data_IF_163811533039
#
_entry.id   IF_163811533039
#
_cell.length_a   1.000
_cell.length_b   1.000
_cell.length_c   1.000
_cell.angle_alpha   90.00
_cell.angle_beta   90.00
_cell.angle_gamma   90.00
#
_symmetry.space_group_name_H-M   'P 1'
#
loop_
_entity.id
_entity.type
_entity.pdbx_description
1 polymer ?
#
# COMPACT_ATOMS: atom_id res chain seq x y z
N UNK A 1 40.99 -36.38 -18.18
CA UNK A 1 41.39 -35.71 -17.08
C UNK A 1 40.46 -34.65 -17.57
N UNK A 2 39.54 -34.23 -16.68
CA UNK A 2 38.45 -33.93 -16.82
C UNK A 2 38.47 -32.33 -15.80
N UNK A 3 38.81 -31.22 -16.11
CA UNK A 3 39.22 -29.89 -15.65
C UNK A 3 37.49 -29.60 -15.04
N UNK A 4 37.26 -29.42 -13.86
CA UNK A 4 36.48 -28.86 -13.00
C UNK A 4 36.65 -27.45 -12.57
N UNK A 5 36.29 -26.45 -13.20
CA UNK A 5 36.31 -25.03 -13.45
C UNK A 5 35.40 -24.60 -12.28
N UNK A 6 35.74 -24.97 -10.80
CA UNK A 6 35.07 -24.26 -9.88
C UNK A 6 34.86 -22.48 -10.42
N UNK A 7 33.28 -21.86 -10.11
CA UNK A 7 32.38 -20.92 -10.28
C UNK A 7 32.83 -20.15 -9.06
N UNK A 8 33.55 -19.38 -8.75
CA UNK A 8 33.83 -18.56 -7.33
C UNK A 8 33.12 -17.08 -7.70
N UNK A 9 32.03 -16.90 -7.10
CA UNK A 9 31.26 -16.09 -7.13
C UNK A 9 32.14 -14.65 -7.22
N UNK A 10 32.30 -13.81 -8.20
CA UNK A 10 32.12 -12.48 -7.91
C UNK A 10 31.91 -11.29 -7.22
N UNK A 11 30.81 -11.73 -6.40
CA UNK A 11 30.42 -10.58 -5.55
C UNK A 11 31.04 -9.88 -4.19
N UNK A 12 31.97 -11.27 -3.76
CA UNK A 12 32.80 -10.56 -2.69
C UNK A 12 33.63 -9.81 -2.83
N UNK A 13 34.72 -9.59 -4.37
CA UNK A 13 35.75 -8.72 -5.06
C UNK A 13 35.04 -7.35 -4.93
N UNK A 14 33.68 -6.88 -4.72
CA UNK A 14 33.45 -5.38 -4.90
C UNK A 14 32.15 -4.84 -3.53
N UNK A 15 32.17 -6.14 -3.05
CA UNK A 15 31.16 -5.49 -1.64
C UNK A 15 31.78 -5.96 -0.39
N UNK A 16 32.93 -6.63 -0.25
CA UNK A 16 33.41 -7.34 0.86
C UNK A 16 32.72 -8.22 1.52
N UNK A 17 33.87 -8.59 2.16
CA UNK A 17 32.93 -9.82 2.88
C UNK A 17 31.66 -9.63 3.69
N UNK A 18 30.68 -10.95 3.66
CA UNK A 18 29.28 -10.57 3.81
C UNK A 18 29.57 -10.11 6.02
N UNK A 19 28.42 -9.41 6.48
CA UNK A 19 29.10 -9.64 8.00
C UNK A 19 28.90 -10.55 8.45
N UNK A 20 29.45 -10.68 9.61
CA UNK A 20 29.05 -12.36 10.44
C UNK A 20 27.56 -12.20 11.04
N UNK A 21 27.11 -13.34 11.74
CA UNK A 21 26.00 -14.03 11.81
C UNK A 21 25.59 -13.91 12.76
N UNK A 22 26.55 -13.41 13.85
CA UNK A 22 26.48 -13.51 15.69
C UNK A 22 25.16 -12.01 15.66
N UNK A 23 25.01 -12.42 17.15
CA UNK A 23 23.89 -11.03 17.65
C UNK A 23 24.09 -9.99 17.37
N UNK A 24 25.21 -9.47 17.71
CA UNK A 24 25.75 -8.11 17.81
C UNK A 24 26.08 -7.79 16.20
N UNK A 25 26.34 -8.22 15.71
CA UNK A 25 26.63 -7.47 13.97
C UNK A 25 25.48 -7.75 13.46
N UNK A 26 24.19 -8.96 13.56
CA UNK A 26 22.90 -8.60 12.97
C UNK A 26 22.00 -7.01 13.72
N UNK A 27 21.95 -7.17 15.13
CA UNK A 27 22.00 -5.92 15.46
C UNK A 27 22.56 -4.81 14.19
N UNK A 28 23.89 -4.65 14.73
CA UNK A 28 24.45 -3.56 14.02
C UNK A 28 23.93 -3.41 12.50
N UNK A 29 23.86 -4.31 11.85
CA UNK A 29 23.13 -4.36 10.27
C UNK A 29 21.61 -3.58 10.57
N UNK A 30 21.61 -4.25 11.24
CA UNK A 30 19.78 -4.14 10.86
C UNK A 30 19.78 -2.53 11.21
N UNK A 31 20.25 -2.01 12.64
CA UNK A 31 20.42 -0.53 13.03
C UNK A 31 21.19 0.64 12.16
N UNK A 32 22.12 -0.22 11.62
CA UNK A 32 22.65 0.86 10.33
C UNK A 32 21.82 1.08 9.16
N UNK A 33 20.96 -0.07 8.49
CA UNK A 33 20.10 -0.27 7.28
C UNK A 33 19.44 1.03 7.36
N UNK A 34 18.28 1.01 8.91
CA UNK A 34 17.26 2.00 9.33
C UNK A 34 17.83 3.00 8.68
N UNK A 35 19.58 3.62 10.30
CA UNK A 35 20.02 4.35 10.14
C UNK A 35 20.17 5.25 8.41
N UNK A 36 20.29 4.73 7.49
CA UNK A 36 20.78 5.24 6.21
C UNK A 36 19.62 5.15 5.65
N UNK A 37 18.53 4.75 5.38
CA UNK A 37 17.76 4.32 4.34
C UNK A 37 16.32 4.75 4.76
N UNK A 38 15.87 4.58 5.93
CA UNK A 38 14.53 5.10 6.49
C UNK A 38 14.11 6.32 6.42
N UNK A 39 12.96 6.90 5.47
CA UNK A 39 12.49 8.35 5.17
C UNK A 39 11.70 8.87 6.36
N UNK A 40 11.42 8.18 7.05
CA UNK A 40 10.18 8.93 8.02
C UNK A 40 11.22 9.50 9.51
N UNK A 41 12.16 9.46 9.81
CA UNK A 41 12.76 9.52 10.98
C UNK A 41 12.03 11.25 11.50
N UNK A 42 12.65 12.41 10.80
CA UNK A 42 12.14 14.08 10.64
C UNK A 42 10.66 13.56 10.63
N UNK A 43 9.69 12.94 9.98
CA UNK A 43 8.59 13.49 9.91
C UNK A 43 7.77 12.45 11.12
N UNK A 44 8.22 11.40 11.90
CA UNK A 44 7.92 11.40 13.05
C UNK A 44 8.25 11.56 14.27
N UNK A 45 9.17 11.96 14.03
CA UNK A 45 10.20 12.78 14.97
C UNK A 45 10.86 11.80 16.36
N UNK A 46 11.40 10.63 15.70
CA UNK A 46 12.53 9.37 16.36
C UNK A 46 13.44 9.65 16.23
N UNK A 47 14.25 9.83 17.54
CA UNK A 47 15.70 9.68 17.56
C UNK A 47 16.24 8.23 17.51
N UNK A 48 16.70 7.84 16.35
CA UNK A 48 17.10 6.72 15.90
C UNK A 48 18.08 6.32 16.54
N UNK A 49 19.42 7.01 17.09
CA UNK A 49 20.50 7.22 18.05
C UNK A 49 20.51 6.75 19.89
N UNK A 50 19.16 7.34 20.02
CA UNK A 50 18.61 7.00 21.30
C UNK A 50 17.90 5.52 21.85
N UNK A 51 17.81 5.13 20.34
CA UNK A 51 16.86 3.45 19.91
C UNK A 51 18.32 3.01 19.99
N UNK A 52 19.04 3.39 19.46
CA UNK A 52 20.58 2.54 19.51
C UNK A 52 20.92 2.17 21.27
N UNK A 53 21.14 2.98 21.43
CA UNK A 53 21.83 3.33 22.82
C UNK A 53 21.01 2.49 23.69
N UNK A 54 19.99 2.63 23.72
CA UNK A 54 18.83 1.67 24.48
C UNK A 54 18.91 0.55 24.72
N UNK A 55 19.44 -0.10 23.05
CA UNK A 55 18.74 -1.46 22.73
C UNK A 55 20.38 -2.47 22.36
N UNK A 56 21.84 -1.71 21.98
CA UNK A 56 22.24 -2.11 22.56
C UNK A 56 23.14 -2.67 23.20
N UNK A 57 22.85 -2.43 24.88
CA UNK A 57 22.84 -2.30 25.99
C UNK A 57 22.77 -3.82 26.19
N UNK A 58 21.32 -4.47 25.53
CA UNK A 58 20.76 -5.55 25.73
C UNK A 58 21.06 -6.62 24.91
N UNK A 59 22.20 -6.85 23.74
CA UNK A 59 22.93 -7.33 22.74
C UNK A 59 23.83 -7.90 23.19
N UNK A 60 24.25 -9.05 23.37
CA UNK A 60 25.73 -9.26 23.50
C UNK A 60 25.78 -10.73 22.96
N UNK A 61 27.38 -11.09 23.09
CA UNK A 61 27.74 -12.43 22.42
C UNK A 61 26.92 -13.91 22.48
N UNK A 62 26.12 -13.49 23.77
CA UNK A 62 25.80 -14.80 24.43
C UNK A 62 24.03 -14.54 24.20
N UNK A 63 23.52 -13.89 23.35
CA UNK A 63 21.62 -13.25 23.04
C UNK A 63 21.17 -14.36 22.05
N UNK A 64 20.03 -14.84 22.78
CA UNK A 64 19.66 -15.71 22.16
C UNK A 64 18.74 -16.07 20.60
N UNK A 65 18.89 -16.22 19.53
CA UNK A 65 18.06 -15.55 18.19
C UNK A 65 16.27 -14.87 18.72
N UNK A 66 15.96 -15.70 19.85
CA UNK A 66 14.70 -15.19 20.14
C UNK A 66 14.75 -14.02 20.56
N UNK A 67 16.11 -14.10 21.79
CA UNK A 67 16.09 -12.40 22.64
C UNK A 67 16.45 -11.55 21.61
N UNK A 68 17.14 -11.95 20.33
CA UNK A 68 17.24 -11.06 19.32
C UNK A 68 16.16 -10.44 18.71
N UNK A 69 15.21 -11.50 18.34
CA UNK A 69 13.85 -11.38 17.31
C UNK A 69 13.10 -10.55 17.99
N UNK A 70 12.78 -10.18 19.66
CA UNK A 70 12.02 -9.72 20.14
C UNK A 70 12.53 -8.18 20.50
N UNK A 71 13.91 -7.97 20.67
CA UNK A 71 14.69 -6.85 20.60
C UNK A 71 14.49 -5.83 19.07
N UNK A 72 14.54 -6.30 18.15
CA UNK A 72 14.16 -5.86 16.61
C UNK A 72 13.16 -5.70 16.16
N UNK A 73 12.25 -6.65 16.99
CA UNK A 73 10.82 -6.68 16.82
C UNK A 73 9.79 -5.23 18.28
N UNK A 74 10.66 -4.90 18.96
CA UNK A 74 10.66 -3.43 19.67
C UNK A 74 11.04 -2.67 19.10
N UNK A 75 11.58 -2.51 18.48
CA UNK A 75 12.70 -1.12 18.01
C UNK A 75 11.43 -0.61 16.48
N UNK A 76 11.08 -1.79 16.05
CA UNK A 76 10.09 -1.82 14.70
C UNK A 76 9.13 -1.13 15.26
N UNK A 77 8.53 -1.79 16.37
CA UNK A 77 7.22 -1.05 17.00
C UNK A 77 7.06 0.50 17.02
N UNK A 78 8.31 0.81 17.37
CA UNK A 78 8.41 2.66 17.45
C UNK A 78 8.32 3.68 16.39
N UNK A 79 8.44 2.77 15.35
CA UNK A 79 8.70 3.37 13.60
C UNK A 79 7.35 3.27 13.28
N UNK A 80 6.33 3.12 14.10
CA UNK A 80 4.73 2.78 13.58
C UNK A 80 4.41 3.00 12.08
N UNK A 81 5.06 2.14 11.32
CA UNK A 81 5.40 2.19 9.80
C UNK A 81 4.71 0.59 9.46
N UNK A 82 3.34 0.91 8.34
CA UNK A 82 2.77 0.00 7.85
C UNK A 82 3.73 -0.77 7.25
N UNK A 83 4.64 -0.77 6.35
CA UNK A 83 5.61 -1.24 5.15
C UNK A 83 6.25 -1.40 6.07
N UNK A 84 6.56 -1.71 7.59
CA UNK A 84 7.92 -2.07 8.03
C UNK A 84 7.57 -3.53 9.14
N UNK A 85 8.05 -4.64 8.59
CA UNK A 85 8.15 -5.90 9.39
C UNK A 85 9.49 -6.47 9.10
N UNK A 86 9.85 -7.64 10.26
CA UNK A 86 10.57 -8.59 10.84
C UNK A 86 10.51 -10.15 10.41
N UNK A 87 11.30 -10.74 9.61
CA UNK A 87 10.50 -12.17 9.29
C UNK A 87 11.61 -12.95 9.52
N UNK A 88 11.55 -14.20 10.44
CA UNK A 88 12.13 -14.90 10.93
C UNK A 88 11.65 -15.85 11.07
N UNK A 89 12.62 -17.10 10.74
CA UNK A 89 12.24 -18.93 10.27
C UNK A 89 10.39 -18.79 10.42
N UNK A 90 9.29 -18.78 11.61
CA UNK A 90 8.07 -19.11 11.44
C UNK A 90 7.53 -17.85 12.61
N UNK A 91 8.09 -16.79 13.10
CA UNK A 91 8.06 -15.37 13.82
C UNK A 91 7.81 -14.44 12.69
N UNK A 92 7.19 -13.38 12.59
CA UNK A 92 7.17 -12.17 12.29
C UNK A 92 6.36 -11.09 13.32
N UNK A 93 7.77 -9.94 13.26
CA UNK A 93 7.02 -8.74 13.86
C UNK A 93 6.67 -7.57 12.90
N UNK A 94 5.69 -7.04 13.28
CA UNK A 94 5.22 -5.71 12.39
C UNK A 94 5.34 -4.60 13.16
N UNK A 95 5.89 -3.22 12.51
CA UNK A 95 5.82 -2.26 13.14
C UNK A 95 4.14 -1.74 13.38
N UNK A 96 3.56 -2.06 12.91
CA UNK A 96 2.41 -1.41 12.53
C UNK A 96 1.01 -2.18 13.35
N UNK A 97 1.11 -2.53 13.96
CA UNK A 97 0.23 -3.39 14.77
C UNK A 97 -1.18 -2.74 15.20
N UNK A 98 -1.20 -0.99 15.52
CA UNK A 98 -2.39 0.04 15.85
C UNK A 98 -3.04 0.55 14.32
N UNK A 99 -2.54 0.76 13.72
CA UNK A 99 -2.57 1.67 12.32
C UNK A 99 -4.16 0.64 11.44
N UNK A 100 -2.91 -0.59 11.14
CA UNK A 100 -4.76 -1.93 10.81
C UNK A 100 -5.64 -1.69 11.83
N UNK A 101 -6.73 -1.68 11.42
CA UNK A 101 -8.37 -2.46 12.00
C UNK A 101 -8.42 -3.65 12.16
N UNK A 102 -8.38 -4.63 13.45
CA UNK A 102 -8.48 -5.56 13.28
C UNK A 102 -9.99 -5.94 13.55
N UNK A 103 -10.95 -4.52 13.54
CA UNK A 103 -11.91 -4.74 13.12
C UNK A 103 -12.56 -4.70 12.01
N UNK A 104 -13.38 -5.91 12.03
CA UNK A 104 -14.24 -6.07 10.23
C UNK A 104 -15.03 -4.61 9.98
N UNK A 105 -14.83 -4.38 9.08
CA UNK A 105 -15.67 -2.72 8.82
C UNK A 105 -16.07 -2.85 7.73
N UNK A 106 -16.01 -3.94 6.95
CA UNK A 106 -16.76 -4.18 5.38
C UNK A 106 -16.94 -5.89 4.80
N UNK A 107 -17.41 -6.24 4.15
CA UNK A 107 -18.01 -7.37 3.73
C UNK A 107 -18.40 -7.20 2.52
N UNK A 108 -17.54 -7.92 1.54
CA UNK A 108 -17.63 -8.07 0.34
C UNK A 108 -19.22 -8.56 -0.23
N UNK A 109 -19.37 -9.68 0.60
CA UNK A 109 -20.64 -10.89 0.32
C UNK A 109 -21.32 -9.99 0.57
N UNK A 110 -21.73 -8.90 1.42
CA UNK A 110 -23.24 -8.08 1.53
C UNK A 110 -23.67 -7.38 0.47
N UNK A 111 -22.21 -6.59 -0.65
CA UNK A 111 -22.27 -5.65 -1.58
C UNK A 111 -22.89 -7.06 -2.50
N UNK A 112 -22.41 -8.00 -2.88
CA UNK A 112 -22.29 -9.18 -3.96
C UNK A 112 -24.08 -9.67 -3.66
N UNK A 113 -24.10 -9.85 -2.70
CA UNK A 113 -25.63 -10.69 -2.52
C UNK A 113 -26.97 -9.40 -2.31
N UNK A 114 -26.32 -8.25 -1.85
CA UNK A 114 -27.74 -7.13 -1.35
C UNK A 114 -27.85 -6.36 -2.91
N UNK A 115 -26.78 -6.08 -3.25
CA UNK A 115 -26.70 -4.56 -4.40
C UNK A 115 -26.37 -5.22 -5.85
N UNK A 116 -25.49 -6.22 -6.12
CA UNK A 116 -24.99 -6.85 -7.18
C UNK A 116 -25.86 -8.07 -7.90
N UNK A 117 -25.85 -8.81 -6.91
CA UNK A 117 -27.07 -9.86 -7.62
C UNK A 117 -26.75 -10.40 -8.69
N UNK A 118 -27.94 -10.60 -9.89
CA UNK A 118 -27.34 -11.06 -10.91
C UNK A 118 -26.77 -10.42 -12.06
N UNK A 119 -26.44 -9.23 -11.60
CA UNK A 119 -25.68 -8.33 -12.44
C UNK A 119 -23.74 -8.50 -12.51
N UNK A 120 -23.73 -9.83 -11.24
CA UNK A 120 -22.08 -9.71 -10.75
C UNK A 120 -21.14 -10.08 -11.64
N UNK A 121 -20.41 -10.12 -11.75
CA UNK A 121 -19.18 -10.18 -12.94
C UNK A 121 -17.30 -9.89 -12.33
N UNK A 122 -16.80 -10.96 -12.24
CA UNK A 122 -15.45 -10.56 -12.12
C UNK A 122 -14.26 -11.03 -13.14
N UNK A 123 -13.50 -10.59 -12.64
CA UNK A 123 -11.68 -11.06 -13.56
C UNK A 123 -11.05 -10.69 -12.60
N UNK A 124 -9.52 -11.02 -13.39
CA UNK A 124 -8.73 -11.05 -12.41
C UNK A 124 -8.48 -11.98 -11.28
N UNK A 125 -8.88 -13.43 -11.48
CA UNK A 125 -8.54 -14.37 -10.88
C UNK A 125 -9.65 -13.80 -9.10
N UNK A 126 -10.97 -13.33 -9.33
CA UNK A 126 -11.60 -12.45 -8.87
C UNK A 126 -11.39 -11.69 -8.22
N UNK A 127 -10.31 -10.85 -8.29
CA UNK A 127 -9.67 -9.54 -7.61
C UNK A 127 -10.77 -8.47 -8.13
N UNK A 128 -11.58 -8.23 -9.30
CA UNK A 128 -11.87 -7.10 -10.00
C UNK A 128 -13.47 -7.85 -9.38
N UNK A 129 -14.36 -6.97 -9.22
CA UNK A 129 -16.02 -7.48 -9.27
C UNK A 129 -16.14 -6.16 -9.62
N UNK A 130 -17.26 -6.56 -10.40
CA UNK A 130 -17.58 -5.37 -10.92
C UNK A 130 -19.26 -5.75 -11.29
N UNK A 131 -20.06 -4.73 -11.97
CA UNK A 131 -21.73 -4.57 -12.29
C UNK A 131 -22.15 -3.89 -11.95
N UNK A 132 -23.81 -3.74 -12.17
CA UNK A 132 -24.16 -2.50 -11.36
C UNK A 132 -25.36 -2.95 -10.67
N UNK A 133 -25.33 -1.66 -9.39
CA UNK A 133 -25.72 -2.03 -8.02
C UNK A 133 -27.47 -1.22 -8.28
N UNK A 134 -27.85 -0.47 -8.77
CA UNK A 134 -28.93 0.50 -9.20
C UNK A 134 -29.29 0.71 -10.57
N UNK A 135 -30.21 1.34 -11.23
CA UNK A 135 -30.06 1.77 -12.52
C UNK A 135 -29.34 2.70 -12.75
N UNK A 136 -28.26 2.26 -13.74
CA UNK A 136 -27.47 3.62 -14.16
C UNK A 136 -26.41 3.65 -13.45
N UNK A 137 -25.96 2.99 -12.35
CA UNK A 137 -25.14 3.10 -11.17
C UNK A 137 -24.31 1.84 -11.25
N UNK A 138 -22.91 1.93 -12.06
CA UNK A 138 -22.20 1.25 -12.18
C UNK A 138 -21.48 0.67 -11.19
N UNK A 139 -20.63 -0.28 -10.57
CA UNK A 139 -19.99 -0.77 -9.14
C UNK A 139 -18.40 -1.34 -10.01
N UNK A 140 -17.34 -0.73 -9.10
CA UNK A 140 -16.55 -1.50 -9.71
C UNK A 140 -14.98 -1.90 -8.26
N UNK A 141 -15.12 -2.92 -7.38
CA UNK A 141 -14.36 -3.09 -6.54
C UNK A 141 -13.10 -3.92 -6.86
N UNK A 142 -12.10 -3.42 -6.64
CA UNK A 142 -10.62 -3.55 -6.55
C UNK A 142 -9.79 -4.33 -5.54
N UNK A 143 -9.79 -5.58 -5.32
CA UNK A 143 -9.54 -6.07 -3.83
C UNK A 143 -8.00 -6.01 -3.65
N UNK A 144 -7.28 -5.72 -5.03
CA UNK A 144 -5.80 -5.28 -4.85
C UNK A 144 -5.49 -4.93 -6.44
N UNK A 145 -4.03 -4.03 -5.98
CA UNK A 145 -3.34 -3.93 -7.50
C UNK A 145 -2.18 -4.06 -7.59
N UNK A 146 -2.24 -5.30 -7.45
CA UNK A 146 -1.11 -6.74 -7.68
C UNK A 146 -0.72 -6.95 -9.20
N UNK A 147 -2.29 -6.56 -9.19
CA UNK A 147 -1.95 -7.70 -11.13
C UNK A 147 -1.48 -8.97 -11.21
N UNK A 148 -2.21 -10.06 -11.22
CA UNK A 148 -2.08 -11.71 -10.98
C UNK A 148 -1.22 -12.05 -10.06
N UNK A 149 -0.99 -13.70 -9.95
CA UNK A 149 -0.23 -14.25 -8.76
C UNK A 149 1.25 -13.59 -8.67
N UNK A 150 1.67 -13.23 -7.64
CA UNK A 150 2.84 -13.02 -7.06
C UNK A 150 3.12 -11.48 -7.68
N UNK A 151 4.77 -11.29 -7.25
CA UNK A 151 5.39 -10.12 -8.10
C UNK A 151 6.04 -9.99 -9.71
N UNK A 152 5.69 -10.72 -10.16
CA UNK A 152 5.38 -11.61 -11.93
C UNK A 152 4.53 -10.59 -12.48
N UNK A 153 4.71 -10.97 -13.71
CA UNK A 153 5.10 -10.19 -15.13
C UNK A 153 3.97 -9.75 -15.76
N UNK A 154 2.81 -10.71 -15.65
CA UNK A 154 1.46 -10.43 -16.23
C UNK A 154 0.69 -9.24 -16.39
N UNK A 155 1.49 -7.87 -16.08
CA UNK A 155 1.03 -6.60 -15.98
C UNK A 155 0.05 -5.86 -17.22
N UNK A 156 0.35 -6.44 -18.51
CA UNK A 156 -0.64 -6.24 -19.84
C UNK A 156 -1.83 -6.97 -19.55
N UNK A 157 -2.13 -8.16 -19.24
CA UNK A 157 -3.29 -8.94 -18.63
C UNK A 157 -4.25 -8.38 -18.35
N UNK A 158 -3.48 -7.70 -16.73
CA UNK A 158 -4.12 -7.04 -15.53
C UNK A 158 -4.83 -5.64 -16.57
N UNK A 159 -4.04 -5.03 -16.99
CA UNK A 159 -4.58 -3.70 -18.05
C UNK A 159 -5.67 -4.32 -18.89
N UNK A 160 -5.50 -5.31 -20.00
CA UNK A 160 -6.91 -5.59 -20.52
C UNK A 160 -8.09 -6.19 -19.92
N UNK A 161 -7.87 -6.55 -18.95
CA UNK A 161 -8.93 -6.88 -18.17
C UNK A 161 -9.73 -6.12 -17.47
N UNK A 162 -8.55 -4.56 -17.13
CA UNK A 162 -9.53 -3.18 -16.51
C UNK A 162 -9.84 -2.79 -17.30
N UNK A 163 -9.37 -2.75 -18.77
CA UNK A 163 -9.82 -2.08 -19.97
C UNK A 163 -11.56 -2.58 -20.57
N UNK A 164 -11.38 -3.94 -20.41
CA UNK A 164 -12.95 -4.62 -20.89
C UNK A 164 -13.45 -4.36 -19.45
N UNK A 165 -13.35 -4.45 -18.22
CA UNK A 165 -14.21 -3.90 -17.18
C UNK A 165 -14.85 -2.64 -17.24
N UNK A 166 -14.19 -1.60 -17.59
CA UNK A 166 -14.39 -0.36 -18.00
C UNK A 166 -15.33 0.10 -19.29
N UNK A 167 -15.10 -0.62 -20.19
CA UNK A 167 -16.05 -0.91 -21.47
C UNK A 167 -17.39 -1.18 -21.37
N UNK A 168 -17.34 -2.23 -19.94
CA UNK A 168 -18.59 -2.74 -19.86
C UNK A 168 -19.96 -2.08 -18.85
N UNK A 169 -19.17 -0.93 -18.31
CA UNK A 169 -19.35 -0.16 -17.15
C UNK A 169 -19.29 1.62 -18.42
N UNK A 170 -19.15 1.56 -19.06
CA UNK A 170 -18.76 2.85 -19.76
C UNK A 170 -20.71 3.82 -19.94
N UNK A 171 -21.30 2.68 -19.92
CA UNK A 171 -23.10 3.65 -20.10
C UNK A 171 -23.52 3.86 -19.17
N UNK A 172 -22.75 3.40 -17.91
CA UNK A 172 -23.54 4.30 -16.16
C UNK A 172 -23.15 5.72 -15.99
N UNK A 173 -24.54 5.80 -15.59
CA UNK A 173 -24.71 7.75 -15.01
C UNK A 173 -24.08 7.99 -13.65
N UNK A 174 -23.03 6.76 -13.43
CA UNK A 174 -22.54 7.10 -12.74
C UNK A 174 -22.00 5.62 -11.59
N UNK A 175 -20.40 5.75 -10.85
CA UNK A 175 -19.93 4.46 -10.85
C UNK A 175 -19.18 4.91 -9.37
N UNK A 176 -19.43 3.72 -8.86
CA UNK A 176 -18.96 3.32 -7.37
C UNK A 176 -17.44 2.79 -7.75
N UNK A 177 -16.77 3.09 -6.76
CA UNK A 177 -15.10 2.51 -6.94
C UNK A 177 -14.89 1.97 -5.49
N UNK A 178 -14.89 0.67 -5.44
CA UNK A 178 -14.80 0.49 -3.86
C UNK A 178 -13.29 -0.09 -3.36
N UNK A 179 -12.30 0.89 -2.67
CA UNK A 179 -10.82 0.70 -2.50
C UNK A 179 -10.77 -0.22 -1.18
N UNK A 180 -12.15 -0.52 -0.58
CA UNK A 180 -12.21 -1.06 0.97
C UNK A 180 -11.51 -2.46 0.97
N UNK A 181 -10.49 -2.49 1.97
CA UNK A 181 -9.89 -3.79 2.42
C UNK A 181 -8.73 -4.10 1.20
N UNK A 182 -8.76 -2.94 0.34
CA UNK A 182 -7.34 -3.00 -0.56
C UNK A 182 -6.23 -2.89 -0.02
N UNK A 183 -5.38 -3.89 0.15
CA UNK A 183 -4.00 -3.47 0.68
C UNK A 183 -2.64 -2.97 0.20
N UNK A 184 -3.62 -2.66 -1.71
CA UNK A 184 -2.45 -2.11 -2.38
C UNK A 184 -1.87 -2.85 -3.72
N UNK A 185 -0.93 -2.90 -4.09
CA UNK A 185 -0.32 -3.55 -5.01
C UNK A 185 0.85 -2.66 -6.02
N UNK A 186 0.44 -1.92 -7.20
CA UNK A 186 1.71 -1.83 -7.58
C UNK A 186 1.51 -0.41 -7.96
N UNK A 187 2.40 0.73 -8.02
CA UNK A 187 2.11 2.00 -8.20
C UNK A 187 1.79 1.95 -9.81
N UNK A 188 2.46 1.56 -10.78
CA UNK A 188 1.35 1.83 -12.57
C UNK A 188 0.63 1.23 -12.77
N UNK A 189 -0.13 0.39 -11.73
CA UNK A 189 -1.75 -0.14 -11.45
C UNK A 189 -2.36 1.39 -10.83
N UNK A 190 -2.62 1.11 -9.79
CA UNK A 190 -2.69 2.51 -9.34
C UNK A 190 -3.03 3.85 -10.32
N UNK A 191 -2.12 4.28 -11.23
CA UNK A 191 -1.75 5.41 -11.77
C UNK A 191 -2.79 5.12 -13.36
N UNK A 192 -2.24 3.69 -13.72
CA UNK A 192 -3.21 3.23 -14.31
C UNK A 192 -4.80 3.16 -14.56
N UNK A 193 -5.38 2.40 -13.58
CA UNK A 193 -6.84 2.84 -12.73
C UNK A 193 -7.18 4.15 -12.97
N UNK A 194 -6.25 5.21 -12.56
CA UNK A 194 -6.53 6.16 -12.67
C UNK A 194 -7.01 7.33 -13.47
N UNK A 195 -5.98 7.04 -14.40
CA UNK A 195 -6.13 7.54 -15.66
C UNK A 195 -7.19 7.06 -16.88
N UNK A 196 -8.05 6.46 -16.06
CA UNK A 196 -9.50 6.16 -16.77
C UNK A 196 -10.32 6.91 -16.46
N UNK A 197 -10.08 7.54 -15.59
CA UNK A 197 -10.88 8.76 -15.12
C UNK A 197 -10.36 10.39 -15.25
N UNK A 198 -9.24 10.58 -15.82
CA UNK A 198 -8.27 11.46 -15.71
C UNK A 198 -8.91 12.49 -17.28
N UNK A 199 -9.84 13.34 -17.15
CA UNK A 199 -10.04 14.54 -18.03
C UNK A 199 -8.96 15.56 -18.62
N UNK A 200 -7.94 15.42 -17.67
CA UNK A 200 -6.74 16.29 -18.45
C UNK A 200 -5.13 15.78 -17.09
N UNK A 201 -4.19 16.00 -17.58
CA UNK A 201 -3.39 15.68 -17.10
C UNK A 201 -2.90 16.15 -15.55
N UNK A 202 -3.11 15.40 -14.20
CA UNK A 202 -2.72 16.12 -12.94
C UNK A 202 -1.43 15.68 -12.55
N UNK A 203 -0.98 16.61 -11.41
CA UNK A 203 -0.10 16.26 -10.72
C UNK A 203 -0.90 15.53 -9.23
N UNK A 204 -0.59 14.43 -8.84
CA UNK A 204 -1.33 13.32 -7.86
C UNK A 204 -0.35 13.02 -6.69
N UNK A 205 0.96 13.38 -6.77
CA UNK A 205 1.81 13.14 -5.98
C UNK A 205 3.16 13.31 -6.21
N UNK A 206 3.84 13.67 -5.29
CA UNK A 206 5.47 13.51 -5.24
C UNK A 206 5.94 12.48 -4.52
N UNK A 207 7.25 11.70 -4.78
CA UNK A 207 8.21 10.93 -3.92
C UNK A 207 9.89 11.71 -3.77
N UNK A 208 10.02 11.24 -2.99
CA UNK A 208 11.76 11.69 -2.58
C UNK A 208 12.24 10.20 -1.65
N UNK A 209 13.15 9.71 -2.55
CA UNK A 209 13.95 8.37 -1.86
C UNK A 209 15.18 9.02 -0.99
N UNK A 210 15.33 8.40 0.13
CA UNK A 210 16.48 8.35 0.91
C UNK A 210 17.72 8.16 0.02
N UNK A 211 18.77 9.24 -0.07
CA UNK A 211 20.21 8.46 -1.15
C UNK A 211 21.39 9.54 -0.34
N UNK A 212 21.38 9.82 1.23
CA UNK A 212 22.91 10.29 1.65
C UNK A 212 22.63 9.95 3.27
N UNK A 213 23.64 10.13 3.77
CA UNK A 213 23.83 9.52 5.48
C UNK A 213 22.95 10.29 6.32
N UNK A 214 22.59 11.69 5.73
CA UNK A 214 21.77 12.68 7.27
C UNK A 214 20.35 12.51 6.62
N UNK A 215 19.78 12.26 8.00
CA UNK A 215 17.78 12.13 7.82
C UNK A 215 16.87 12.59 6.78
N UNK A 216 17.83 14.24 6.76
CA UNK A 216 16.99 14.88 5.79
C UNK A 216 18.03 14.48 4.36
N UNK A 217 18.41 13.79 3.47
CA UNK A 217 19.41 13.49 2.43
C UNK A 217 18.36 12.67 1.70
N UNK A 218 17.71 13.35 1.19
CA UNK A 218 16.92 12.98 -0.22
C UNK A 218 17.18 13.20 -1.72
N UNK A 219 16.62 12.34 -2.81
CA UNK A 219 16.67 12.95 -4.05
C UNK A 219 15.97 14.09 -4.13
N UNK A 220 15.99 14.77 -5.98
CA UNK A 220 15.63 15.32 -6.20
C UNK A 220 14.19 15.00 -6.11
N UNK A 221 12.86 16.29 -6.30
CA UNK A 221 11.25 15.48 -6.17
C UNK A 221 10.98 14.84 -7.34
N UNK A 222 10.39 13.60 -7.82
CA UNK A 222 10.04 13.35 -8.74
C UNK A 222 8.49 13.12 -8.34
N UNK A 223 7.73 14.12 -9.23
CA UNK A 223 6.51 14.29 -9.71
C UNK A 223 5.61 13.39 -10.43
N UNK A 224 4.21 12.41 -9.74
CA UNK A 224 3.48 11.79 -10.56
C UNK A 224 2.36 12.32 -11.32
N UNK A 225 1.99 11.79 -11.94
CA UNK A 225 0.81 12.46 -13.02
C UNK A 225 -0.11 11.46 -13.21
N UNK A 226 -1.29 11.92 -13.29
CA UNK A 226 -2.30 11.16 -13.96
C UNK A 226 -2.89 11.68 -15.10
N UNK A 227 -2.82 10.90 -16.32
CA UNK A 227 -3.18 11.15 -17.35
C UNK A 227 -4.37 11.21 -18.14
N UNK A 228 -4.77 11.36 -18.98
CA UNK A 228 -6.41 10.63 -20.31
C UNK A 228 -5.41 9.56 -20.77
N UNK A 229 -6.66 9.00 -20.84
CA UNK A 229 -6.22 7.64 -21.26
C UNK A 229 -6.12 7.75 -23.04
N UNK A 230 -6.36 7.24 -24.36
CA UNK A 230 -6.14 7.27 -25.62
C UNK A 230 -7.75 7.46 -25.75
N UNK A 231 -8.22 6.16 -24.91
CA UNK A 231 -9.76 6.62 -25.16
C UNK A 231 -10.61 7.36 -24.47
N UNK A 232 -12.10 7.75 -24.75
CA UNK A 232 -12.61 8.78 -23.67
C UNK A 232 -12.59 8.08 -22.40
N UNK A 233 -12.35 9.00 -21.08
CA UNK A 233 -12.16 8.61 -19.85
C UNK A 233 -13.90 8.65 -19.15
N UNK A 234 -13.58 8.07 -18.33
CA UNK A 234 -15.38 7.85 -17.44
C UNK A 234 -15.32 9.20 -16.72
N UNK A 235 -16.18 10.45 -17.34
CA UNK A 235 -16.63 11.53 -16.47
C UNK A 235 -17.69 11.52 -16.19
N UNK A 236 -18.75 10.39 -15.87
CA UNK A 236 -20.24 10.62 -14.91
C UNK A 236 -19.18 10.53 -13.88
N UNK A 237 -20.10 10.92 -12.72
CA UNK A 237 -19.97 11.00 -11.38
C UNK A 237 -19.60 10.10 -10.36
N UNK A 238 -18.15 10.12 -9.95
CA UNK A 238 -17.58 8.68 -9.44
C UNK A 238 -17.65 8.91 -7.74
N UNK A 239 -18.17 8.15 -7.07
CA UNK A 239 -17.73 7.56 -5.25
C UNK A 239 -16.60 7.09 -5.17
N UNK A 240 -15.40 6.85 -4.40
CA UNK A 240 -14.56 6.48 -4.31
C UNK A 240 -14.99 5.70 -2.97
N UNK A 241 -14.93 4.62 -2.25
CA UNK A 241 -14.84 3.82 -0.98
C UNK A 241 -13.71 3.69 -0.86
N UNK A 242 -13.17 4.23 0.56
CA UNK A 242 -12.20 3.63 1.18
C UNK A 242 -12.63 3.22 2.99
N UNK A 243 -11.65 2.06 3.31
CA UNK A 243 -11.63 2.12 4.98
C UNK A 243 -10.18 2.00 4.82
N UNK A 244 -9.77 1.75 6.64
CA UNK A 244 -8.71 1.80 7.44
C UNK A 244 -7.72 0.62 6.59
N UNK A 245 -8.22 -0.12 6.40
CA UNK A 245 -7.24 -1.19 4.91
C UNK A 245 -7.48 -1.03 3.67
N UNK A 246 -7.71 0.46 3.43
CA UNK A 246 -7.01 0.48 1.89
C UNK A 246 -5.95 1.27 2.33
N UNK A 247 -4.61 1.00 1.46
CA UNK A 247 -3.71 0.78 2.19
C UNK A 247 -2.47 1.30 0.67
N UNK A 248 -1.51 1.88 0.96
CA UNK A 248 -0.29 1.87 -0.35
C UNK A 248 -0.70 2.16 -1.46
N UNK A 249 -0.55 1.45 -2.75
CA UNK A 249 -0.88 1.76 -3.96
C UNK A 249 -2.50 2.30 -4.18
N UNK A 250 -3.42 1.46 -3.48
CA UNK A 250 -4.79 1.97 -3.11
C UNK A 250 -5.01 3.55 -2.49
N UNK A 251 -3.97 3.99 -2.23
CA UNK A 251 -3.92 5.14 -1.43
C UNK A 251 -3.91 6.03 -2.33
N UNK A 252 -2.60 5.47 -3.30
CA UNK A 252 -2.04 6.17 -4.68
C UNK A 252 -3.35 6.57 -5.60
N UNK A 253 -3.98 5.46 -5.88
CA UNK A 253 -4.99 5.38 -6.74
C UNK A 253 -5.97 6.29 -6.01
N UNK A 254 -6.38 6.30 -4.86
CA UNK A 254 -7.57 7.68 -3.97
C UNK A 254 -6.88 9.00 -4.17
N UNK A 255 -5.78 9.24 -4.28
CA UNK A 255 -5.14 9.98 -4.53
C UNK A 255 -5.56 11.04 -5.87
N UNK A 256 -4.69 10.04 -6.65
CA UNK A 256 -5.25 10.24 -8.08
C UNK A 256 -6.83 10.69 -8.75
N UNK A 257 -7.46 9.66 -7.78
CA UNK A 257 -8.76 9.80 -8.48
C UNK A 257 -9.31 10.90 -7.89
N UNK A 258 -8.84 11.85 -6.43
CA UNK A 258 -9.23 12.90 -6.40
C UNK A 258 -9.14 14.23 -6.84
N UNK A 259 -7.96 14.06 -7.88
CA UNK A 259 -7.96 15.30 -8.67
C UNK A 259 -8.74 15.74 -9.22
N UNK A 260 -10.08 15.04 -9.86
CA UNK A 260 -11.26 15.04 -10.81
C UNK A 260 -12.33 15.95 -9.86
N UNK A 261 -12.96 16.80 -10.02
CA UNK A 261 -14.31 17.45 -9.40
C UNK A 261 -15.45 16.55 -9.68
N UNK A 262 -15.53 15.33 -10.99
CA UNK A 262 -16.53 14.57 -11.01
C UNK A 262 -16.33 13.49 -9.56
N UNK A 263 -15.48 12.99 -9.10
CA UNK A 263 -15.12 12.13 -8.22
C UNK A 263 -15.07 13.06 -6.34
N UNK A 264 -15.73 12.17 -5.84
CA UNK A 264 -16.24 12.36 -4.15
C UNK A 264 -15.60 11.27 -3.80
N UNK A 265 -14.33 11.44 -2.84
CA UNK A 265 -13.79 10.03 -1.86
C UNK A 265 -15.41 9.76 -0.37
N UNK A 266 -15.42 9.04 -0.23
CA UNK A 266 -16.42 8.40 1.41
C UNK A 266 -16.03 7.33 1.96
N UNK A 267 -16.51 7.78 3.15
CA UNK A 267 -16.27 6.12 3.88
C UNK A 267 -15.55 6.38 5.37
N UNK A 268 -14.46 6.07 5.63
CA UNK A 268 -13.61 6.13 6.36
C UNK A 268 -12.37 6.64 5.83
N UNK A 269 -11.32 6.98 6.80
CA UNK A 269 -9.51 7.60 6.50
C UNK A 269 -8.87 6.05 6.19
N UNK A 270 -7.84 6.49 5.18
CA UNK A 270 -7.38 5.02 4.63
C UNK A 270 -6.28 4.96 5.58
N UNK A 271 -4.99 3.75 5.33
CA UNK A 271 -4.43 2.98 6.17
C UNK A 271 -3.19 3.91 6.15
N UNK A 272 -2.69 4.55 6.06
CA UNK A 272 -1.84 5.82 5.82
C UNK A 272 -0.45 4.96 5.67
N UNK A 273 0.07 4.51 4.63
CA UNK A 273 1.15 4.04 4.33
C UNK A 273 1.39 4.02 3.01
N UNK A 274 1.90 5.05 2.22
CA UNK A 274 1.93 5.59 0.99
C UNK A 274 3.81 5.95 0.79
N UNK A 275 4.46 4.88 1.44
CA UNK A 275 5.83 5.15 1.07
C UNK A 275 6.26 3.80 0.00
N UNK A 276 6.98 3.77 -0.90
CA UNK A 276 7.59 2.53 -1.15
C UNK A 276 8.72 2.21 -0.18
N UNK A 277 8.20 0.40 0.22
CA UNK A 277 9.32 -0.16 0.76
C UNK A 277 10.68 -1.05 0.22
N UNK A 278 11.63 -1.49 0.68
CA UNK A 278 12.67 -2.36 -0.26
C UNK A 278 12.79 -3.59 1.08
N UNK A 279 12.71 -4.89 0.34
CA UNK A 279 13.05 -5.69 1.34
C UNK A 279 14.52 -6.13 1.36
N UNK A 280 15.26 -6.10 2.36
CA UNK A 280 16.56 -6.71 2.64
C UNK A 280 16.51 -7.67 3.49
N UNK A 281 17.82 -8.29 3.67
CA UNK A 281 17.99 -9.50 4.67
C UNK A 281 19.43 -9.61 5.42
N UNK A 282 19.49 -9.69 6.91
CA UNK A 282 20.18 -9.96 7.53
C UNK A 282 20.93 -10.71 7.58
N UNK A 283 22.31 -10.74 8.38
CA UNK A 283 23.87 -12.25 7.95
C UNK A 283 22.80 -12.93 8.77
N UNK A 284 21.93 -13.25 9.42
CA UNK A 284 21.13 -14.67 10.03
C UNK A 284 20.28 -15.25 8.90
N UNK A 285 20.40 -14.68 8.11
CA UNK A 285 18.87 -14.78 6.62
C UNK A 285 17.53 -14.40 7.19
N UNK A 286 17.47 -13.31 8.28
CA UNK A 286 16.07 -12.97 8.56
C UNK A 286 16.05 -12.34 7.62
N UNK A 287 14.35 -11.56 7.03
CA UNK A 287 14.00 -10.35 6.48
C UNK A 287 13.12 -9.51 6.91
N UNK A 288 13.79 -8.02 6.05
CA UNK A 288 12.83 -7.16 6.77
C UNK A 288 12.55 -6.01 5.48
N UNK A 289 12.09 -5.03 5.89
CA UNK A 289 12.13 -4.06 5.00
C UNK A 289 10.99 -2.91 5.71
N UNK A 290 12.11 -1.87 4.69
CA UNK A 290 12.68 -0.33 4.94
C UNK A 290 11.57 0.60 4.32
N UNK A 291 10.91 1.23 4.74
CA UNK A 291 9.97 2.39 4.16
C UNK A 291 11.35 3.41 3.56
N UNK A 292 11.40 4.05 2.89
CA UNK A 292 12.99 4.61 1.92
C UNK A 292 12.03 6.01 1.09
N UNK A 293 11.32 6.07 0.93
CA UNK A 293 10.40 7.15 0.39
C UNK A 293 9.95 7.90 1.31
N UNK A 294 9.72 9.37 1.40
CA UNK A 294 8.81 10.70 2.08
C UNK A 294 7.66 11.10 0.27
N UNK A 295 6.26 10.32 1.01
CA UNK A 295 5.47 10.58 -0.39
C UNK A 295 4.66 11.74 0.25
N UNK A 296 4.37 13.03 -0.74
CA UNK A 296 3.39 13.86 -0.68
C UNK A 296 2.44 13.86 -1.76
N UNK A 297 1.29 14.51 -1.11
CA UNK A 297 0.16 14.81 -2.21
C UNK A 297 0.88 16.39 -2.79
N UNK A 298 0.15 16.84 -4.05
CA UNK A 298 0.79 17.92 -4.83
C UNK A 298 0.73 19.31 -3.44
N UNK A 299 0.02 19.16 -2.23
CA UNK A 299 -0.16 20.03 -1.24
C UNK A 299 1.02 20.51 -0.56
N UNK A 300 2.04 19.13 -0.56
CA UNK A 300 2.81 19.13 0.50
C UNK A 300 2.82 17.73 1.31
N UNK A 301 1.30 17.55 1.91
CA UNK A 301 0.99 16.51 3.02
C UNK A 301 1.02 15.36 2.60
N UNK A 302 1.71 14.86 3.81
CA UNK A 302 1.80 13.39 4.18
C UNK A 302 0.79 12.79 4.29
N UNK A 303 0.73 11.96 4.22
CA UNK A 303 -0.50 10.85 4.62
C UNK A 303 0.53 9.82 5.71
N UNK A 304 1.62 9.55 5.73
CA UNK A 304 1.52 8.47 6.44
C UNK A 304 1.48 8.35 8.16
N UNK A 305 1.30 7.08 8.41
CA UNK A 305 0.30 6.76 9.60
C UNK A 305 -0.66 7.99 10.03
N UNK A 306 -1.27 8.48 9.70
CA UNK A 306 -2.43 9.03 9.49
C UNK A 306 -3.35 8.72 8.46
N UNK A 307 -3.08 8.39 7.30
CA UNK A 307 -4.19 8.01 5.90
C UNK A 307 -4.75 9.29 5.49
N UNK A 308 -5.23 9.10 4.59
CA UNK A 308 -6.60 10.16 3.50
C UNK A 308 -7.72 10.06 4.08
N UNK A 309 -7.98 11.19 4.84
CA UNK A 309 -9.63 11.24 5.19
C UNK A 309 -10.50 11.68 3.80
N UNK A 310 -11.68 10.79 3.76
CA UNK A 310 -12.89 11.32 2.96
C UNK A 310 -13.21 12.56 2.73
N UNK A 311 -13.53 12.76 1.83
CA UNK A 311 -14.85 14.33 2.25
C UNK A 311 -15.69 13.94 2.58
N UNK A 312 -16.59 12.84 2.45
CA UNK A 312 -17.83 12.53 3.77
C UNK A 312 -17.43 11.38 4.35
N UNK A 313 -16.94 11.43 5.52
CA UNK A 313 -17.06 10.40 6.44
C UNK A 313 -18.29 9.78 6.50
N UNK A 314 -17.84 8.30 6.51
CA UNK A 314 -19.04 7.31 6.50
C UNK A 314 -18.56 6.05 7.30
N UNK A 315 -19.33 5.19 8.44
CA UNK A 315 -18.37 4.36 8.86
C UNK A 315 -20.03 3.48 9.14
N UNK A 316 -19.54 1.89 9.06
CA UNK A 316 -20.37 0.83 8.97
C UNK A 316 -20.04 0.34 10.61
N UNK A 317 -21.42 0.23 11.17
CA UNK A 317 -21.23 -0.64 12.62
C UNK A 317 -21.58 -1.70 12.52
N UNK A 318 -20.78 -2.66 13.37
CA UNK A 318 -21.30 -4.29 13.70
C UNK A 318 -22.39 -4.63 13.32
N UNK A 319 -23.36 -3.83 14.10
CA UNK A 319 -25.17 -4.24 13.87
C UNK A 319 -25.34 -4.27 12.57
N UNK A 320 -25.21 -2.77 11.82
CA UNK A 320 -25.31 -2.93 10.05
C UNK A 320 -25.17 -4.11 9.43
N UNK A 321 -23.51 -4.60 10.02
CA UNK A 321 -22.93 -5.31 9.23
C UNK A 321 -23.80 -6.70 9.42
N UNK A 322 -24.25 -7.43 10.49
CA UNK A 322 -24.66 -8.40 10.93
C UNK A 322 -26.53 -8.39 10.87
N UNK A 323 -26.89 -7.30 10.28
CA UNK A 323 -28.30 -7.00 9.63
C UNK A 323 -27.95 -7.23 7.76
N UNK A 324 -26.86 -7.35 8.04
CA UNK A 324 -26.24 -7.47 5.91
C UNK A 324 -26.62 -6.09 5.25
N UNK A 325 -26.36 -5.29 5.99
CA UNK A 325 -26.38 -3.63 5.53
C UNK A 325 -25.62 -3.30 5.17
N UNK A 326 -24.96 -2.47 4.16
CA UNK A 326 -23.59 -1.15 3.92
C UNK A 326 -24.39 0.07 4.00
N UNK A 327 -24.39 0.66 4.76
CA UNK A 327 -24.64 2.28 4.54
C UNK A 327 -23.91 2.99 3.61
N UNK A 328 -22.46 2.61 3.28
CA UNK A 328 -21.62 3.35 2.85
C UNK A 328 -22.35 3.24 1.35
N UNK A 329 -22.64 1.78 0.69
CA UNK A 329 -23.30 1.13 -0.28
C UNK A 329 -24.17 2.40 -0.70
N UNK A 330 -25.37 2.45 0.51
CA UNK A 330 -26.47 3.54 0.35
C UNK A 330 -26.58 4.40 0.00
N UNK A 331 -25.83 5.39 0.39
CA UNK A 331 -24.90 6.79 0.42
C UNK A 331 -24.72 6.92 -0.53
N UNK A 332 -23.69 6.22 -1.35
CA UNK A 332 -23.09 6.24 -2.12
C UNK A 332 -24.03 5.99 -3.50
N UNK A 333 -25.41 5.42 -3.70
CA UNK A 333 -26.15 5.41 -4.73
C UNK A 333 -26.93 6.42 -4.24
N UNK A 334 -27.12 6.99 -3.29
CA UNK A 334 -28.57 7.80 -2.90
C UNK A 334 -27.30 9.41 -3.78
N UNK A 335 -26.35 9.35 -3.67
CA UNK A 335 -25.71 10.56 -4.22
C UNK A 335 -25.39 10.27 -5.52
N UNK A 336 -25.00 9.51 -6.38
CA UNK A 336 -24.71 8.89 -7.72
C UNK A 336 -26.43 9.42 -8.47
N UNK A 337 -27.53 8.93 -7.58
CA UNK A 337 -29.36 9.14 -7.79
C UNK A 337 -29.38 10.74 -8.27
N UNK A 338 -28.92 11.96 -7.63
CA UNK A 338 -29.04 13.22 -7.81
C UNK A 338 -28.34 13.69 -8.82
#
# INVERSE_FOLDING_TARGET
MMAVVVWMGCGSAFVGPDPPSDPESVFDVFWESYDRHYAHFGLKDIDWDQIYDKYSAQVGPHTSEDELFEILGEMLLLLEDGHVYLVGDERRAMSNQKIRSTRRTFDAQIVERTYLQESRREAGEGNIVYGHVADGIGYLRLSTLSGGEGFGIDAQGWIEEIDTVMAHLDDSQGLIVDLRNNGGGRASNAKFVGSRFATQRRPFLTTRSRNGPDHDDFTAPRHWYVEPPTDDPFIAPVVVLTNRNTFSAAEWLTLALRQFDHVVHMGTQTGGGLAMFLPRELPNGWMYTISVQDTRDPQGNSYERVGIAPHRYLEMSDSEMEEGRDPMMDEAIRFLQK
#
